data_IF_754317028261
#
_entry.id   IF_754317028261
#
_cell.length_a   1.000
_cell.length_b   1.000
_cell.length_c   1.000
_cell.angle_alpha   90.00
_cell.angle_beta   90.00
_cell.angle_gamma   90.00
#
_symmetry.space_group_name_H-M   'P 1'
#
loop_
_entity.id
_entity.type
_entity.pdbx_description
1 polymer ?
#
# COMPACT_ATOMS: atom_id res chain seq x y z
N UNK A 1 21.29 -7.44 -9.94
CA UNK A 1 20.09 -8.24 -9.27
C UNK A 1 20.03 -9.82 -9.32
N UNK A 2 21.44 -10.56 -9.37
CA UNK A 2 21.55 -11.89 -8.41
C UNK A 2 20.92 -11.95 -6.88
N UNK A 3 21.18 -11.47 -6.37
CA UNK A 3 21.06 -11.18 -4.35
C UNK A 3 19.54 -11.03 -4.35
N UNK A 4 19.05 -9.71 -5.24
CA UNK A 4 17.64 -9.74 -5.00
C UNK A 4 16.91 -10.48 -5.71
N UNK A 5 17.42 -11.53 -6.80
CA UNK A 5 16.22 -12.87 -6.88
C UNK A 5 16.44 -14.10 -6.20
N UNK A 6 17.25 -13.65 -5.69
CA UNK A 6 18.00 -14.77 -4.69
C UNK A 6 16.45 -14.80 -3.44
N UNK A 7 16.43 -13.76 -2.44
CA UNK A 7 15.51 -13.01 -1.69
C UNK A 7 13.97 -12.97 -2.20
N UNK A 8 13.79 -12.33 -3.35
CA UNK A 8 12.54 -12.61 -3.52
C UNK A 8 11.59 -13.85 -4.13
N UNK A 9 12.26 -15.20 -4.28
CA UNK A 9 12.03 -16.42 -4.30
C UNK A 9 11.96 -16.96 -3.07
N UNK A 10 12.51 -16.82 -1.86
CA UNK A 10 12.32 -16.72 -0.37
C UNK A 10 11.08 -16.09 -0.21
N UNK A 11 10.93 -14.63 0.08
CA UNK A 11 10.16 -13.86 -0.20
C UNK A 11 8.86 -14.57 -0.48
N UNK A 12 8.61 -14.75 -1.92
CA UNK A 12 7.48 -15.29 -2.57
C UNK A 12 6.79 -16.71 -1.97
N UNK A 13 8.02 -17.65 -1.89
CA UNK A 13 7.83 -18.79 -0.90
C UNK A 13 7.52 -18.79 0.50
N UNK A 14 7.64 -18.17 0.98
CA UNK A 14 6.86 -18.32 2.60
C UNK A 14 6.19 -17.18 3.35
N UNK A 15 6.18 -15.40 2.43
CA UNK A 15 5.58 -14.78 3.16
C UNK A 15 4.40 -14.27 2.00
N UNK A 16 4.11 -14.38 0.59
CA UNK A 16 3.19 -14.36 0.35
C UNK A 16 2.31 -15.33 0.13
N UNK A 17 1.05 -14.93 0.38
CA UNK A 17 -0.40 -15.75 0.30
C UNK A 17 -1.85 -15.12 -0.05
N UNK A 18 -1.95 -15.70 -1.59
CA UNK A 18 -3.22 -15.03 -2.18
C UNK A 18 -3.05 -13.59 -2.67
N UNK A 19 -1.73 -12.90 -2.93
CA UNK A 19 -1.15 -12.14 -3.48
C UNK A 19 -0.73 -10.90 -2.43
N UNK A 20 -0.97 -10.99 -0.98
CA UNK A 20 -0.17 -10.54 0.28
C UNK A 20 0.78 -11.10 0.49
N UNK A 21 1.54 -10.52 1.15
CA UNK A 21 2.72 -10.70 1.55
C UNK A 21 3.17 -10.17 3.49
N UNK A 22 2.65 -11.46 3.94
CA UNK A 22 2.53 -11.32 5.22
C UNK A 22 3.75 -11.62 6.27
N UNK A 23 3.62 -11.40 7.40
CA UNK A 23 4.86 -11.55 8.43
C UNK A 23 4.58 -12.56 8.69
N UNK A 24 6.09 -13.36 8.76
CA UNK A 24 6.60 -14.53 9.11
C UNK A 24 7.37 -15.09 10.08
N UNK A 25 7.19 -16.30 10.55
CA UNK A 25 8.27 -16.61 11.72
C UNK A 25 10.28 -16.83 10.76
N UNK A 26 11.19 -16.17 11.38
CA UNK A 26 12.45 -16.48 10.21
C UNK A 26 12.34 -18.04 10.40
N UNK A 27 12.33 -18.44 11.54
CA UNK A 27 12.64 -19.60 11.88
C UNK A 27 12.09 -21.12 11.22
N UNK A 28 10.49 -21.03 11.16
CA UNK A 28 9.48 -22.10 10.57
C UNK A 28 9.24 -21.37 9.53
N UNK A 29 9.03 -20.45 8.66
CA UNK A 29 7.88 -19.96 8.27
C UNK A 29 6.68 -19.27 8.04
N UNK A 30 6.64 -19.66 9.26
CA UNK A 30 4.59 -19.61 9.36
C UNK A 30 4.31 -18.33 9.58
N UNK A 31 3.45 -17.76 8.97
CA UNK A 31 2.98 -16.68 9.66
C UNK A 31 2.32 -16.50 10.77
N UNK A 32 2.65 -15.73 11.24
CA UNK A 32 2.83 -14.41 12.47
C UNK A 32 1.89 -13.54 12.76
N UNK A 33 1.73 -12.98 11.89
CA UNK A 33 0.40 -11.89 11.60
C UNK A 33 0.23 -11.63 10.07
N UNK A 34 -0.86 -12.09 9.54
CA UNK A 34 -2.07 -12.13 8.44
C UNK A 34 -1.97 -10.26 7.97
N UNK A 35 -1.48 -9.44 8.49
CA UNK A 35 -1.62 -8.18 8.42
C UNK A 35 -0.81 -7.33 7.22
N UNK A 36 -1.58 -6.12 6.51
CA UNK A 36 -0.78 -5.45 5.42
C UNK A 36 -0.68 -4.14 6.54
N UNK A 37 0.85 -3.80 5.97
CA UNK A 37 0.96 -2.28 6.46
C UNK A 37 1.18 -1.63 5.50
N UNK A 38 0.53 0.03 5.87
CA UNK A 38 0.90 0.99 4.68
C UNK A 38 1.44 1.14 3.92
N UNK A 39 2.93 0.90 4.88
CA UNK A 39 4.44 1.00 4.08
C UNK A 39 4.73 0.22 2.87
N UNK A 40 4.39 -1.63 3.27
CA UNK A 40 4.35 -2.76 2.26
C UNK A 40 4.09 -1.98 0.85
N UNK A 41 3.36 -1.03 0.54
CA UNK A 41 2.82 -0.60 -0.47
C UNK A 41 3.75 -0.40 -1.52
N UNK A 42 5.05 -0.28 -0.74
CA UNK A 42 6.33 -0.24 -1.99
C UNK A 42 6.52 -1.46 -3.05
N UNK A 43 6.33 -2.60 -2.11
CA UNK A 43 6.52 -4.08 -2.80
C UNK A 43 5.87 -3.76 -4.33
N UNK A 44 4.67 -3.70 -5.08
CA UNK A 44 4.59 -3.38 -6.31
C UNK A 44 5.24 -2.64 -7.12
N UNK A 45 5.79 -1.64 -7.04
CA UNK A 45 6.35 -0.36 -7.71
C UNK A 45 8.33 -1.39 -7.83
N UNK A 46 8.82 -2.43 -6.40
CA UNK A 46 9.96 -2.92 -6.74
C UNK A 46 9.54 -4.14 -7.39
N UNK A 47 8.67 -4.71 -7.82
CA UNK A 47 8.21 -6.05 -8.64
C UNK A 47 8.27 -5.40 -10.02
N UNK A 48 7.69 -4.49 -10.33
CA UNK A 48 7.49 -3.89 -11.66
C UNK A 48 9.02 -3.18 -11.88
N UNK A 49 10.21 -2.73 -11.20
CA UNK A 49 11.25 -2.70 -11.46
C UNK A 49 12.21 -3.61 -11.87
N UNK A 50 11.63 -5.26 -11.40
CA UNK A 50 13.01 -6.35 -11.76
C UNK A 50 12.11 -7.54 -12.54
N UNK A 51 10.58 -6.30 -13.27
CA UNK A 51 10.32 -7.40 -14.56
C UNK A 51 8.64 -7.99 -14.19
N UNK A 52 8.50 -8.15 -12.85
CA UNK A 52 7.62 -9.32 -12.28
C UNK A 52 5.97 -8.26 -12.81
N UNK A 53 5.52 -7.75 -13.95
CA UNK A 53 4.38 -7.19 -13.89
C UNK A 53 3.08 -7.17 -13.63
N UNK A 54 2.76 -9.17 -13.72
CA UNK A 54 1.94 -9.60 -13.22
C UNK A 54 1.62 -10.09 -11.84
N UNK A 55 2.60 -9.93 -11.08
CA UNK A 55 2.48 -9.72 -9.66
C UNK A 55 2.46 -8.51 -8.61
N UNK A 56 3.45 -7.25 -10.00
CA UNK A 56 2.98 -6.20 -9.05
C UNK A 56 1.30 -5.70 -9.48
N UNK A 57 0.79 -6.25 -10.57
CA UNK A 57 -0.80 -5.71 -10.78
C UNK A 57 -1.44 -6.70 -9.87
N UNK A 58 -1.14 -7.59 -9.24
CA UNK A 58 -2.54 -8.35 -8.63
C UNK A 58 -2.06 -7.84 -6.92
N UNK A 59 -0.57 -7.55 -6.30
CA UNK A 59 -0.53 -7.27 -5.55
C UNK A 59 -1.22 -6.06 -4.93
N UNK A 60 -0.91 -4.81 -6.37
CA UNK A 60 -1.62 -3.27 -6.22
C UNK A 60 -2.89 -3.51 -5.86
N UNK A 61 -3.90 -4.37 -6.78
CA UNK A 61 -4.91 -4.66 -6.57
C UNK A 61 -5.77 -4.78 -5.17
N UNK A 62 -5.00 -5.32 -4.23
CA UNK A 62 -5.01 -6.03 -3.46
C UNK A 62 -5.24 -4.82 -2.36
N UNK A 63 -3.84 -3.89 -2.84
CA UNK A 63 -4.12 -2.55 -1.63
C UNK A 63 -5.01 -1.98 -2.01
N UNK A 64 -5.51 -1.46 -3.37
CA UNK A 64 -6.68 -0.63 -3.49
C UNK A 64 -7.86 -0.80 -3.23
N UNK A 65 -7.75 -2.29 -3.26
CA UNK A 65 -9.56 -2.56 -2.64
C UNK A 65 -9.51 -2.06 -1.31
N UNK A 66 -8.50 -2.33 -0.38
CA UNK A 66 -8.43 -1.42 1.12
C UNK A 66 -8.72 0.19 1.19
N UNK A 67 -8.21 0.77 -0.21
CA UNK A 67 -8.36 2.08 -0.28
C UNK A 67 -9.90 2.34 -0.85
N UNK A 68 -10.58 1.39 -1.45
CA UNK A 68 -11.82 1.73 -1.86
C UNK A 68 -12.54 1.44 -0.58
N UNK A 69 -12.31 0.65 0.23
CA UNK A 69 -12.94 0.42 1.51
C UNK A 69 -13.37 1.53 2.77
N UNK A 70 -11.78 2.20 2.51
CA UNK A 70 -11.71 3.13 3.52
C UNK A 70 -11.48 4.92 3.05
N UNK A 71 -11.16 4.85 2.13
CA UNK A 71 -10.48 6.43 1.23
C UNK A 71 -8.75 6.53 1.76
N UNK A 72 -8.15 5.30 2.24
CA UNK A 72 -6.80 5.62 2.83
C UNK A 72 -6.38 4.03 2.88
N UNK A 73 -4.68 3.74 3.07
CA UNK A 73 -4.54 2.71 3.52
C UNK A 73 -4.07 2.90 5.21
N UNK A 74 -4.83 2.24 5.83
CA UNK A 74 -4.71 2.24 7.50
C UNK A 74 -3.08 2.04 7.92
N UNK A 75 -2.31 2.39 9.12
CA UNK A 75 -1.44 1.59 9.24
C UNK A 75 -0.88 0.60 9.45
N UNK A 76 -2.12 0.09 9.54
CA UNK A 76 -2.27 -2.05 9.45
C UNK A 76 -2.92 -2.40 9.43
N UNK A 77 -3.54 -2.86 8.28
CA UNK A 77 -4.81 -3.80 7.98
C UNK A 77 -4.61 -5.27 8.33
N UNK A 78 -5.70 -5.44 9.27
CA UNK A 78 -6.09 -7.04 8.92
C UNK A 78 -6.71 -7.73 7.86
N UNK A 79 -6.24 -8.74 6.99
CA UNK A 79 -6.37 -9.00 6.35
C UNK A 79 -7.39 -10.27 6.53
N UNK A 80 -7.37 -10.67 7.70
CA UNK A 80 -8.15 -11.86 7.78
C UNK A 80 -9.50 -12.02 8.33
N UNK A 81 -9.94 -10.19 8.91
CA UNK A 81 -10.89 -9.58 9.56
C UNK A 81 -11.21 -8.62 8.79
N UNK A 82 -10.29 -7.95 7.55
CA UNK A 82 -10.99 -7.11 6.84
C UNK A 82 -11.09 -5.97 7.69
N UNK A 83 -10.87 -5.56 8.00
CA UNK A 83 -10.44 -4.09 9.28
C UNK A 83 -9.24 -3.88 9.72
N UNK A 84 -9.07 -2.32 9.80
CA UNK A 84 -8.45 -1.27 10.57
C UNK A 84 -7.52 -1.90 11.91
N UNK A 85 -6.74 -2.40 11.39
CA UNK A 85 -5.85 -2.41 13.42
C UNK A 85 -5.66 -1.25 14.04
N UNK A 86 -4.74 -0.12 12.94
CA UNK A 86 -4.23 0.72 13.51
C UNK A 86 -4.45 2.33 12.03
N UNK A 87 -5.45 2.69 12.60
CA UNK A 87 -6.06 3.32 11.58
C UNK A 87 -6.02 4.85 11.41
N UNK A 88 -4.59 5.00 11.76
CA UNK A 88 -4.28 6.06 11.03
C UNK A 88 -3.80 6.02 9.68
N UNK A 89 -3.55 7.05 9.06
CA UNK A 89 -2.99 7.51 7.74
C UNK A 89 -2.15 8.55 7.65
N UNK A 90 -0.58 8.63 7.81
CA UNK A 90 0.42 9.98 7.86
C UNK A 90 0.49 10.38 6.65
N UNK A 91 -0.42 10.32 5.26
CA UNK A 91 -0.39 10.73 3.91
C UNK A 91 0.97 10.16 3.40
N UNK A 92 0.72 8.73 3.27
CA UNK A 92 2.06 8.07 3.04
C UNK A 92 2.07 7.88 1.60
N UNK A 93 2.96 7.63 0.56
CA UNK A 93 3.07 8.09 -0.42
C UNK A 93 3.23 6.41 -1.27
N UNK A 94 3.62 5.47 -0.27
CA UNK A 94 4.01 4.29 -0.75
C UNK A 94 3.10 3.40 -2.25
N UNK A 95 1.73 3.65 -2.08
CA UNK A 95 0.86 3.26 -3.22
C UNK A 95 0.95 4.12 -4.26
N UNK A 96 1.11 5.36 -4.13
CA UNK A 96 1.01 6.30 -5.43
C UNK A 96 2.48 5.91 -5.88
N UNK A 97 3.26 5.98 -5.86
CA UNK A 97 4.58 5.52 -5.73
C UNK A 97 4.40 4.26 -6.66
N UNK A 98 3.95 3.16 -6.14
CA UNK A 98 3.85 2.04 -6.67
C UNK A 98 2.98 2.00 -8.34
N UNK A 99 1.78 2.61 -8.00
CA UNK A 99 0.99 3.09 -8.99
C UNK A 99 2.18 4.25 -10.30
N UNK A 100 2.80 4.81 -9.98
CA UNK A 100 3.30 5.70 -11.15
C UNK A 100 4.13 5.06 -11.67
N UNK A 101 5.09 4.30 -10.93
CA UNK A 101 6.17 3.45 -11.51
C UNK A 101 5.52 2.20 -12.66
N UNK A 102 4.55 1.11 -12.31
CA UNK A 102 3.85 -0.11 -12.99
C UNK A 102 3.08 1.32 -13.99
N UNK A 103 2.26 2.17 -14.19
CA UNK A 103 2.02 2.88 -15.21
C UNK A 103 3.37 3.69 -15.94
N UNK A 104 3.98 3.46 -15.85
CA UNK A 104 5.22 4.09 -16.72
C UNK A 104 5.43 2.90 -17.69
N UNK A 105 5.39 1.49 -16.95
CA UNK A 105 6.48 0.08 -17.37
C UNK A 105 5.24 -0.15 -18.41
N UNK A 106 3.52 0.01 -17.75
CA UNK A 106 2.53 -0.80 -18.43
C UNK A 106 1.98 -0.09 -19.25
N UNK A 107 1.47 1.60 -19.35
CA UNK A 107 0.81 2.60 -19.82
C UNK A 107 -0.32 2.56 -20.03
N UNK A 108 -0.53 1.23 -18.73
CA UNK A 108 -2.45 0.85 -18.12
C UNK A 108 -3.18 2.47 -17.52
N UNK A 109 -4.23 2.67 -18.64
CA UNK A 109 -4.84 3.91 -18.51
C UNK A 109 -5.98 3.29 -17.24
N UNK A 110 -5.90 2.35 -16.87
CA UNK A 110 -6.95 2.02 -15.51
C UNK A 110 -5.93 2.68 -13.76
N UNK A 111 -4.57 2.20 -14.20
CA UNK A 111 -3.37 3.05 -13.33
C UNK A 111 -3.87 4.04 -12.72
N UNK A 112 -4.48 5.35 -13.94
CA UNK A 112 -4.61 6.26 -13.56
C UNK A 112 -5.83 6.45 -13.18
N UNK A 113 -6.92 6.27 -13.08
CA UNK A 113 -7.95 5.91 -12.51
C UNK A 113 -7.57 5.52 -10.88
N UNK A 114 -6.88 4.32 -10.67
CA UNK A 114 -6.71 4.30 -9.38
C UNK A 114 -5.79 5.70 -9.06
N UNK A 115 -4.99 6.16 -9.24
CA UNK A 115 -4.34 7.43 -8.78
C UNK A 115 -5.62 8.52 -8.30
N UNK A 116 -6.27 8.84 -9.49
CA UNK A 116 -7.49 9.75 -8.81
C UNK A 116 -8.23 9.76 -7.98
N UNK A 117 -8.72 7.98 -7.46
CA UNK A 117 -9.77 7.49 -6.27
C UNK A 117 -8.62 8.07 -5.55
N UNK A 118 -7.64 7.78 -4.87
CA UNK A 118 -6.45 8.59 -4.66
C UNK A 118 -6.16 10.04 -4.20
N UNK A 119 -6.35 10.73 -5.50
CA UNK A 119 -6.11 12.38 -5.22
C UNK A 119 -7.65 12.61 -4.58
N UNK A 120 -8.64 11.88 -4.89
CA UNK A 120 -10.14 12.47 -4.58
C UNK A 120 -9.99 12.29 -3.48
N UNK A 121 -9.65 11.50 -2.17
CA UNK A 121 -9.34 10.96 -0.94
C UNK A 121 -9.41 12.29 -0.09
N UNK A 122 -7.74 12.33 -0.88
CA UNK A 122 -6.91 13.68 -0.34
C UNK A 122 -7.45 14.76 -0.25
N UNK A 123 -7.90 15.10 -1.09
CA UNK A 123 -8.63 16.17 -1.44
C UNK A 123 -9.67 16.59 -0.27
N UNK A 124 -10.78 15.44 -0.55
CA UNK A 124 -11.82 15.37 0.43
C UNK A 124 -11.57 15.32 1.85
N UNK A 125 -11.02 14.75 2.28
CA UNK A 125 -10.80 14.55 3.47
C UNK A 125 -9.30 14.81 4.57
N UNK A 126 -8.40 14.91 3.65
CA UNK A 126 -7.14 15.50 4.03
C UNK A 126 -7.18 17.01 4.02
N UNK A 127 -7.65 17.41 3.35
CA UNK A 127 -7.34 19.02 2.75
C UNK A 127 -7.59 19.77 3.60
N UNK A 128 -6.94 20.93 4.52
CA UNK A 128 -7.03 22.20 5.25
C UNK A 128 -6.69 23.44 4.50
N UNK A 129 -7.21 24.69 5.14
CA UNK A 129 -7.17 26.13 4.52
C UNK A 129 -5.78 26.15 4.54
N UNK A 130 -4.75 25.81 5.33
CA UNK A 130 -3.48 26.12 4.92
C UNK A 130 -2.49 25.11 4.62
N UNK A 131 -2.94 23.66 3.94
CA UNK A 131 -2.20 22.35 3.48
C UNK A 131 -3.05 21.13 3.29
N UNK A 132 -2.62 19.75 4.16
CA UNK A 132 -3.23 18.89 4.07
C UNK A 132 -2.41 18.49 5.60
N UNK A 133 -3.52 17.54 6.34
CA UNK A 133 -3.37 17.16 7.58
C UNK A 133 -3.53 15.13 7.62
N UNK A 134 -3.01 14.72 8.70
CA UNK A 134 -2.95 13.53 8.92
C UNK A 134 -4.02 13.17 8.74
N UNK A 135 -4.69 11.69 8.76
CA UNK A 135 -6.04 11.23 8.61
C UNK A 135 -5.68 10.25 9.89
N UNK A 136 -6.26 10.62 11.26
CA UNK A 136 -6.09 10.17 13.01
C UNK A 136 -6.94 8.39 12.27
N UNK A 137 -8.13 8.73 11.81
CA UNK A 137 -8.58 7.60 11.73
C UNK A 137 -9.38 7.66 10.64
N UNK A 138 -9.01 6.15 9.35
CA UNK A 138 -9.96 6.45 8.25
C UNK A 138 -11.24 5.79 8.15
N UNK A 139 -11.53 5.37 9.29
CA UNK A 139 -12.81 4.88 9.58
C UNK A 139 -14.03 6.39 9.67
N UNK A 140 -13.44 7.35 9.95
CA UNK A 140 -14.48 8.24 10.62
C UNK A 140 -13.63 9.50 10.03
N UNK A 141 -12.51 9.98 9.39
CA UNK A 141 -12.05 10.58 8.86
C UNK A 141 -11.53 11.54 9.37
N UNK A 142 -11.38 11.55 11.16
CA UNK A 142 -10.78 12.97 11.65
C UNK A 142 -9.65 12.92 10.99
N UNK A 143 -9.25 14.16 11.62
CA UNK A 143 -7.52 14.40 10.57
C UNK A 143 -6.93 14.97 12.35
N UNK A 144 -5.27 14.80 12.17
CA UNK A 144 -4.75 15.08 13.25
C UNK A 144 -3.87 16.18 12.52
N UNK A 145 -3.89 17.75 13.54
CA UNK A 145 -2.54 18.98 12.67
C UNK A 145 -1.48 18.03 12.45
N UNK A 146 -1.18 17.52 11.70
CA UNK A 146 0.52 17.36 11.04
C UNK A 146 0.35 16.99 9.65
N UNK A 147 1.51 17.70 9.25
CA UNK A 147 1.66 17.46 7.55
C UNK A 147 2.83 16.38 7.62
N UNK A 148 2.86 15.65 7.26
CA UNK A 148 4.38 15.10 6.71
C UNK A 148 4.99 15.30 6.23
N UNK A 149 6.58 15.69 5.97
CA UNK A 149 7.40 16.34 5.07
C UNK A 149 7.59 15.42 3.63
N UNK A 150 7.55 14.39 3.85
CA UNK A 150 7.36 13.59 2.60
C UNK A 150 5.99 13.47 1.42
N UNK A 151 4.84 14.55 1.86
CA UNK A 151 3.76 14.87 1.11
C UNK A 151 3.92 15.54 0.27
N UNK A 152 5.08 16.43 0.09
CA UNK A 152 5.38 17.33 -0.40
C UNK A 152 6.40 17.17 -1.64
#
# INVERSE_FOLDING_TARGET
>A
MKMFKEYEKIISKYMKRDDWYFWVSMSSGQVTMPTFQSLEAFWPGLLTFVGDIPQAVKTLYNYHQVWKQYGFTPEIYDVSHSHAKRENYPLRPELIESIMYLYYATRDQHLLEIGVDILESIEHSARTDCGYATIKNVVDHKIEDRMESFFL
#
